data_IF_505856686167
#
_entry.id   IF_505856686167
#
_cell.length_a   1.000
_cell.length_b   1.000
_cell.length_c   1.000
_cell.angle_alpha   90.00
_cell.angle_beta   90.00
_cell.angle_gamma   90.00
#
_symmetry.space_group_name_H-M   'P 1'
#
loop_
_entity.id
_entity.type
_entity.pdbx_description
1 polymer ?
#
# COMPACT_ATOMS: atom_id res chain seq x y z
N UNK A 1 31.34 -10.71 81.00
CA UNK A 1 31.05 -9.32 81.16
C UNK A 1 31.82 -8.08 80.14
N UNK A 2 31.27 -7.70 79.04
CA UNK A 2 32.24 -7.06 77.96
C UNK A 2 30.80 -6.06 77.34
N UNK A 3 30.56 -4.85 77.77
CA UNK A 3 29.94 -4.06 77.03
C UNK A 3 30.20 -3.79 75.97
N UNK A 4 29.17 -3.94 75.47
CA UNK A 4 29.47 -3.45 73.83
C UNK A 4 28.76 -1.98 73.76
N UNK A 5 29.84 -1.21 72.83
CA UNK A 5 29.98 0.84 73.30
C UNK A 5 28.73 0.62 72.37
N UNK A 6 27.23 1.48 73.07
CA UNK A 6 26.91 2.30 72.38
C UNK A 6 27.05 3.48 71.41
N UNK A 7 28.52 3.86 71.83
CA UNK A 7 28.66 4.91 70.96
C UNK A 7 28.79 4.43 69.74
N UNK A 8 29.63 3.23 69.64
CA UNK A 8 30.44 2.99 67.95
C UNK A 8 28.43 2.89 66.81
N UNK A 9 27.53 2.03 67.49
CA UNK A 9 26.24 2.07 66.46
C UNK A 9 25.43 3.24 66.47
N UNK A 10 25.44 4.57 67.16
CA UNK A 10 25.30 5.75 66.67
C UNK A 10 25.90 6.36 65.71
N UNK A 11 27.16 5.71 65.89
CA UNK A 11 28.03 6.63 64.85
C UNK A 11 28.01 6.00 63.39
N UNK A 12 28.07 4.59 63.35
CA UNK A 12 27.49 4.11 61.80
C UNK A 12 26.05 4.45 61.85
N UNK A 13 24.76 4.50 61.99
CA UNK A 13 23.65 5.02 61.60
C UNK A 13 24.00 6.68 61.31
N UNK A 14 24.24 7.74 61.85
CA UNK A 14 24.57 9.48 61.36
C UNK A 14 25.06 8.94 59.92
N UNK A 15 26.65 8.14 60.09
CA UNK A 15 27.46 8.20 59.04
C UNK A 15 26.37 7.66 57.63
N UNK A 16 25.84 6.88 57.99
CA UNK A 16 24.89 6.04 56.85
C UNK A 16 23.94 6.66 56.12
N UNK A 17 23.09 7.90 56.94
CA UNK A 17 22.18 8.67 56.74
C UNK A 17 22.71 10.37 56.21
N UNK A 18 23.72 10.58 56.69
CA UNK A 18 24.55 11.49 55.64
C UNK A 18 24.77 10.99 54.48
N UNK A 19 25.34 9.43 54.29
CA UNK A 19 25.95 9.01 52.99
C UNK A 19 24.43 8.78 51.49
N UNK A 20 23.29 8.46 53.00
CA UNK A 20 22.01 8.46 51.88
C UNK A 20 21.28 9.83 51.26
N UNK A 21 21.68 10.56 52.55
CA UNK A 21 21.17 12.69 52.23
C UNK A 21 22.38 13.32 51.03
N UNK A 22 23.63 12.52 51.08
CA UNK A 22 24.54 13.45 49.91
C UNK A 22 24.20 12.25 48.73
N UNK A 23 23.83 11.44 48.52
CA UNK A 23 23.96 10.40 47.32
C UNK A 23 22.61 10.86 47.01
N UNK A 24 21.69 11.53 47.77
CA UNK A 24 19.81 11.97 47.09
C UNK A 24 20.32 13.43 46.55
N UNK A 25 21.82 14.09 47.10
CA UNK A 25 21.88 15.79 46.86
C UNK A 25 22.30 15.60 45.13
N UNK A 26 22.92 14.41 44.77
CA UNK A 26 23.69 13.91 43.60
C UNK A 26 23.03 13.37 42.52
N UNK A 27 21.33 12.98 42.67
CA UNK A 27 21.09 12.88 41.81
C UNK A 27 20.56 14.42 40.69
N UNK A 28 21.12 13.89 39.66
CA UNK A 28 20.61 15.58 38.30
C UNK A 28 19.45 15.24 38.94
N UNK A 29 18.90 16.69 39.08
CA UNK A 29 17.05 16.98 38.99
C UNK A 29 17.08 16.92 37.10
N UNK A 30 17.27 16.41 36.49
CA UNK A 30 17.01 16.53 34.81
C UNK A 30 15.61 15.59 34.42
N UNK A 31 14.41 15.69 35.47
CA UNK A 31 13.88 15.89 34.26
C UNK A 31 12.82 16.90 33.97
N UNK A 32 13.53 17.56 32.99
CA UNK A 32 12.76 17.84 32.16
C UNK A 32 12.35 17.18 31.12
N UNK A 33 11.46 16.76 31.34
CA UNK A 33 11.12 15.51 29.97
C UNK A 33 10.60 16.62 29.24
N UNK A 34 11.61 16.22 28.04
CA UNK A 34 11.24 16.63 26.83
C UNK A 34 10.05 16.64 26.51
N UNK A 35 9.33 16.96 26.69
CA UNK A 35 8.08 17.19 25.51
C UNK A 35 7.94 16.62 24.39
N UNK A 36 7.44 15.02 23.89
CA UNK A 36 8.03 14.92 22.67
C UNK A 36 7.80 15.56 21.78
N UNK A 37 8.64 16.27 20.52
CA UNK A 37 8.85 17.63 19.85
C UNK A 37 7.32 16.64 19.25
N UNK A 38 6.51 17.91 18.51
CA UNK A 38 5.80 17.76 17.64
C UNK A 38 5.89 17.03 16.66
N UNK A 39 4.88 16.44 15.87
CA UNK A 39 5.17 15.61 14.72
C UNK A 39 5.46 16.39 13.77
N UNK A 40 6.66 16.44 12.74
CA UNK A 40 6.93 17.34 12.06
C UNK A 40 6.03 17.35 10.54
N UNK A 41 5.35 18.68 10.34
CA UNK A 41 4.39 18.51 9.17
C UNK A 41 4.90 18.16 7.70
N UNK A 42 4.11 17.26 6.83
CA UNK A 42 5.05 17.14 5.92
C UNK A 42 5.17 18.11 4.87
N UNK A 43 4.23 19.45 5.32
CA UNK A 43 4.75 20.44 4.27
C UNK A 43 5.86 21.39 4.63
N UNK A 44 6.89 20.41 5.41
CA UNK A 44 8.19 20.78 6.30
C UNK A 44 9.16 20.05 5.97
N UNK A 45 9.19 19.23 5.18
CA UNK A 45 9.89 18.00 4.63
C UNK A 45 10.52 18.44 3.77
N UNK A 46 12.33 18.02 3.84
CA UNK A 46 13.00 18.19 2.72
C UNK A 46 13.27 16.70 1.87
N UNK A 47 13.10 16.57 0.60
CA UNK A 47 12.39 15.60 -0.20
C UNK A 47 14.13 15.19 -1.06
N UNK A 48 14.51 14.11 -1.08
CA UNK A 48 15.75 13.51 -1.50
C UNK A 48 14.92 12.75 -2.67
N UNK A 49 15.70 12.56 -4.03
CA UNK A 49 15.08 11.79 -5.07
C UNK A 49 16.18 10.68 -5.53
N UNK A 50 15.17 9.85 -4.96
CA UNK A 50 16.51 8.15 -5.65
C UNK A 50 15.69 7.55 -6.97
N UNK A 51 16.36 7.51 -7.91
CA UNK A 51 16.01 6.56 -9.51
C UNK A 51 16.48 5.19 -9.50
N UNK A 52 15.26 4.44 -9.57
CA UNK A 52 16.13 2.91 -9.40
C UNK A 52 16.21 2.51 -10.65
N UNK A 53 17.68 2.42 -10.81
CA UNK A 53 18.74 2.08 -11.99
C UNK A 53 18.84 0.35 -11.92
N UNK A 54 18.74 -0.11 -13.28
CA UNK A 54 19.48 -1.32 -13.76
C UNK A 54 20.56 -1.27 -14.50
N UNK A 55 21.19 -2.13 -14.29
CA UNK A 55 22.32 -2.24 -15.22
C UNK A 55 21.77 -2.34 -16.89
N UNK A 56 22.07 -1.44 -17.90
CA UNK A 56 22.18 -1.60 -18.91
C UNK A 56 19.91 -0.42 -19.52
N UNK A 57 20.38 -0.37 -20.55
CA UNK A 57 18.94 0.31 -21.12
C UNK A 57 17.57 -0.14 -21.16
N UNK A 58 17.46 -0.79 -19.72
CA UNK A 58 16.23 -1.20 -19.65
C UNK A 58 15.33 -0.58 -18.59
N UNK A 59 14.02 -0.47 -19.39
CA UNK A 59 12.86 -0.03 -18.67
C UNK A 59 12.42 -0.37 -17.49
N UNK A 60 12.33 -0.12 -16.14
CA UNK A 60 11.53 -0.05 -14.72
C UNK A 60 10.44 0.95 -14.61
N UNK A 61 9.04 0.73 -14.29
CA UNK A 61 7.74 0.89 -13.93
C UNK A 61 7.34 0.55 -12.91
N UNK A 62 7.58 0.89 -11.38
CA UNK A 62 6.95 0.44 -10.02
C UNK A 62 5.95 0.46 -9.77
N UNK A 63 4.78 0.30 -9.84
CA UNK A 63 3.03 0.62 -9.18
C UNK A 63 2.46 0.25 -8.42
N UNK A 64 3.57 -0.64 -7.33
CA UNK A 64 2.61 -0.99 -5.85
C UNK A 64 3.63 -0.95 -4.92
N UNK A 65 3.13 -0.42 -3.76
CA UNK A 65 4.19 -0.51 -2.63
C UNK A 65 4.00 -1.04 -1.83
N UNK A 66 4.41 -1.98 -0.76
CA UNK A 66 4.00 -2.44 0.75
C UNK A 66 5.13 -2.29 1.23
N UNK A 67 5.24 -1.23 2.52
CA UNK A 67 5.74 -1.21 3.74
C UNK A 67 5.46 -2.14 5.23
N UNK A 68 6.17 -2.82 5.42
CA UNK A 68 6.31 -3.27 6.53
C UNK A 68 6.82 -2.66 8.04
N UNK A 69 7.78 -1.37 7.55
CA UNK A 69 8.07 -0.28 8.51
C UNK A 69 8.88 0.59 6.69
N UNK A 70 9.44 1.70 7.53
CA UNK A 70 10.04 2.76 7.23
C UNK A 70 11.23 2.05 6.75
N UNK A 71 11.87 1.12 7.46
CA UNK A 71 13.07 -0.06 7.07
C UNK A 71 12.75 -0.77 6.07
N UNK A 72 11.70 -1.30 5.73
CA UNK A 72 11.34 -2.99 5.00
C UNK A 72 9.78 -2.63 3.83
N UNK A 73 10.43 -1.91 2.47
CA UNK A 73 9.48 -1.84 2.01
C UNK A 73 9.77 -3.05 0.54
N UNK A 74 8.62 -2.89 -0.09
CA UNK A 74 8.58 -3.55 -1.52
C UNK A 74 8.19 -2.91 -2.20
N UNK A 75 8.64 -2.76 -3.03
CA UNK A 75 8.09 -2.26 -4.46
C UNK A 75 7.69 -3.45 -5.70
N UNK A 76 6.88 -3.29 -6.49
CA UNK A 76 6.11 -3.96 -7.78
C UNK A 76 6.12 -3.53 -9.05
N UNK A 77 6.09 -3.75 -9.93
CA UNK A 77 5.50 -3.37 -11.25
C UNK A 77 6.30 -3.92 -12.69
N UNK A 78 6.32 -3.12 -13.09
CA UNK A 78 6.45 -3.19 -14.59
C UNK A 78 8.46 -3.29 -14.36
N UNK A 79 8.66 -4.61 -15.64
CA UNK A 79 10.11 -4.34 -15.87
C UNK A 79 10.62 -4.96 -16.98
N UNK A 80 11.32 -4.28 -17.97
CA UNK A 80 11.32 -4.97 -19.66
C UNK A 80 12.73 -5.50 -19.60
N UNK A 81 13.31 -6.22 -18.47
CA UNK A 81 14.14 -7.07 -18.66
C UNK A 81 14.02 -8.63 -18.78
N UNK A 82 14.07 -9.11 -20.16
CA UNK A 82 13.90 -10.44 -20.40
C UNK A 82 14.91 -11.46 -19.36
N UNK A 83 16.12 -10.67 -18.65
CA UNK A 83 16.95 -11.58 -17.77
C UNK A 83 17.42 -11.50 -16.71
N UNK A 84 16.71 -10.13 -15.33
CA UNK A 84 16.98 -10.10 -14.76
C UNK A 84 16.40 -9.80 -13.48
N UNK A 85 16.63 -10.59 -12.58
CA UNK A 85 15.87 -10.19 -10.97
C UNK A 85 14.26 -10.36 -10.87
N UNK A 86 13.67 -9.68 -11.61
CA UNK A 86 12.79 -10.16 -11.80
C UNK A 86 11.67 -8.52 -10.59
N UNK A 87 10.49 -8.14 -11.33
CA UNK A 87 9.72 -6.95 -11.09
C UNK A 87 9.46 -6.92 -9.47
N UNK A 88 10.64 -6.87 -9.02
CA UNK A 88 10.71 -6.29 -7.11
C UNK A 88 11.46 -5.29 -6.97
N UNK A 89 11.56 -4.67 -6.26
CA UNK A 89 12.62 -3.90 -5.13
C UNK A 89 12.17 -4.04 -3.91
N UNK A 90 13.04 -4.04 -2.98
CA UNK A 90 13.26 -3.82 -1.41
C UNK A 90 14.24 -2.95 -1.08
N UNK A 91 13.94 -2.29 -0.67
CA UNK A 91 14.63 -0.97 0.56
C UNK A 91 14.79 -1.96 1.86
N UNK A 92 16.17 -1.47 2.63
CA UNK A 92 16.29 -2.18 3.49
C UNK A 92 17.01 -1.12 4.97
N UNK A 93 16.15 -0.36 4.33
CA UNK A 93 16.26 1.31 5.23
C UNK A 93 17.96 1.92 4.85
N UNK A 94 18.68 1.26 4.13
CA UNK A 94 19.79 2.09 3.62
C UNK A 94 19.70 2.52 2.12
N UNK A 95 19.64 1.43 1.47
CA UNK A 95 19.61 0.97 -0.34
C UNK A 95 18.29 0.61 -0.59
N UNK A 96 17.93 0.48 -2.06
CA UNK A 96 17.18 -0.12 -2.78
C UNK A 96 17.88 -1.31 -3.18
N UNK A 97 17.45 -2.46 -3.75
CA UNK A 97 17.82 -3.47 -4.20
C UNK A 97 17.24 -4.55 -5.05
N UNK A 98 17.37 -5.05 -6.00
CA UNK A 98 16.11 -5.64 -7.15
C UNK A 98 16.28 -6.96 -6.01
N UNK A 99 14.85 -7.82 -6.00
CA UNK A 99 14.54 -8.88 -4.85
C UNK A 99 14.33 -9.75 -6.01
N UNK A 100 15.11 -10.96 -6.26
CA UNK A 100 15.42 -12.19 -7.68
C UNK A 100 14.05 -12.98 -7.36
N UNK A 101 13.00 -12.80 -7.70
CA UNK A 101 11.60 -13.44 -8.29
C UNK A 101 11.41 -13.95 -9.37
N UNK A 102 12.69 -13.89 -10.59
CA UNK A 102 12.47 -14.64 -12.02
C UNK A 102 12.22 -16.09 -11.71
N UNK A 103 12.82 -16.61 -11.03
CA UNK A 103 12.50 -18.17 -11.19
C UNK A 103 10.78 -18.69 -10.89
N UNK A 104 9.92 -17.70 -10.08
CA UNK A 104 8.62 -17.97 -9.77
C UNK A 104 7.76 -17.15 -10.69
N UNK A 105 8.32 -16.05 -11.32
CA UNK A 105 7.85 -15.25 -12.02
C UNK A 105 7.55 -15.75 -13.46
N UNK A 106 8.63 -16.39 -13.66
CA UNK A 106 8.66 -16.62 -15.47
C UNK A 106 9.07 -15.86 -16.23
N UNK A 107 9.38 -15.98 -17.47
CA UNK A 107 9.87 -14.99 -18.57
C UNK A 107 8.43 -14.07 -18.54
N UNK A 108 8.74 -12.79 -18.47
CA UNK A 108 7.57 -11.71 -19.11
C UNK A 108 6.40 -11.63 -17.63
N UNK A 109 6.77 -12.49 -16.90
CA UNK A 109 5.77 -12.05 -15.47
C UNK A 109 6.05 -10.80 -15.01
N UNK A 110 4.76 -9.84 -14.85
CA UNK A 110 4.60 -8.86 -14.00
C UNK A 110 4.52 -9.15 -12.74
N UNK A 111 4.49 -7.98 -11.44
CA UNK A 111 4.13 -8.07 -10.60
C UNK A 111 3.01 -6.58 -10.21
N UNK A 112 1.95 -6.92 -10.13
CA UNK A 112 0.96 -5.67 -10.35
C UNK A 112 0.83 -4.84 -8.96
N UNK A 113 0.83 -5.96 -7.92
CA UNK A 113 0.29 -5.27 -6.83
C UNK A 113 0.99 -6.04 -5.58
N UNK A 114 1.45 -5.74 -4.47
CA UNK A 114 1.94 -6.12 -3.33
C UNK A 114 1.59 -5.77 -2.22
N UNK A 115 1.38 -6.76 -0.85
CA UNK A 115 0.36 -6.25 -0.02
C UNK A 115 0.83 -7.43 0.95
N UNK A 116 1.02 -6.82 2.32
CA UNK A 116 1.19 -7.62 3.60
C UNK A 116 0.66 -7.16 5.25
N UNK A 117 0.65 -8.34 6.10
CA UNK A 117 0.10 -7.34 7.57
C UNK A 117 1.36 -7.57 8.21
N UNK A 118 2.16 -8.24 7.66
CA UNK A 118 3.78 -8.32 8.71
C UNK A 118 4.87 -9.08 7.74
N UNK A 119 6.10 -8.38 8.59
CA UNK A 119 7.41 -8.44 7.91
C UNK A 119 7.64 -9.96 7.10
N UNK A 120 6.80 -10.69 7.54
CA UNK A 120 7.21 -12.39 7.34
C UNK A 120 6.00 -13.15 6.57
N UNK A 121 4.88 -11.77 5.94
CA UNK A 121 3.85 -12.18 5.82
C UNK A 121 3.47 -11.41 4.83
N UNK A 122 3.88 -11.22 3.53
CA UNK A 122 3.81 -10.55 2.53
C UNK A 122 3.50 -11.13 1.16
N UNK A 123 2.45 -10.52 0.46
CA UNK A 123 1.75 -11.43 -1.05
C UNK A 123 2.27 -10.59 -2.05
N UNK A 124 2.23 -11.08 -3.16
CA UNK A 124 2.61 -10.35 -4.76
C UNK A 124 2.06 -10.68 -5.79
N UNK A 125 1.32 -9.82 -6.43
CA UNK A 125 0.32 -10.71 -7.47
C UNK A 125 0.47 -10.56 -8.69
N UNK A 126 0.35 -10.61 -9.82
CA UNK A 126 0.44 -10.19 -11.18
C UNK A 126 0.18 -11.29 -12.53
N UNK A 127 0.81 -11.11 -13.45
CA UNK A 127 0.56 -12.06 -14.31
C UNK A 127 1.27 -12.19 -15.55
N UNK A 128 1.50 -12.82 -16.60
CA UNK A 128 1.60 -12.91 -17.99
C UNK A 128 0.91 -12.84 -18.92
N UNK A 129 1.35 -13.29 -20.28
CA UNK A 129 0.31 -13.25 -21.38
C UNK A 129 -0.13 -14.63 -21.47
N UNK A 130 0.48 -15.90 -20.24
CA UNK A 130 0.02 -17.10 -20.40
C UNK A 130 -0.59 -17.33 -18.69
N UNK A 131 -0.19 -17.17 -17.95
CA UNK A 131 -0.87 -17.63 -16.40
C UNK A 131 -0.73 -15.87 -15.60
N UNK A 132 -1.69 -16.25 -14.22
CA UNK A 132 -2.21 -15.68 -13.64
C UNK A 132 -0.56 -15.59 -12.25
N UNK A 133 -0.03 -15.16 -11.49
CA UNK A 133 1.36 -15.17 -10.71
C UNK A 133 0.78 -14.52 -9.63
N UNK A 134 1.04 -15.50 -8.33
CA UNK A 134 1.06 -15.34 -7.01
C UNK A 134 1.89 -15.70 -6.25
N UNK A 135 2.66 -14.92 -5.09
CA UNK A 135 3.70 -15.16 -4.27
C UNK A 135 3.72 -14.99 -3.10
N UNK A 136 4.53 -15.35 -2.28
CA UNK A 136 3.82 -15.21 -0.85
C UNK A 136 5.53 -15.40 -0.39
N UNK A 137 5.91 -14.09 0.65
CA UNK A 137 7.01 -14.11 1.20
C UNK A 137 6.56 -14.43 2.88
N UNK A 138 7.58 -15.24 2.90
CA UNK A 138 7.52 -16.18 4.41
C UNK A 138 8.37 -15.36 5.54
N UNK A 139 9.56 -14.37 5.45
CA UNK A 139 10.18 -13.85 5.95
C UNK A 139 11.87 -14.40 5.67
N UNK A 140 12.07 -15.12 4.80
CA UNK A 140 13.16 -15.79 4.70
C UNK A 140 13.22 -15.74 3.15
N UNK A 141 11.97 -16.83 2.09
CA UNK A 141 11.96 -16.52 0.85
C UNK A 141 10.94 -16.60 0.10
N UNK A 142 10.71 -15.96 -1.29
CA UNK A 142 9.21 -15.82 -2.33
C UNK A 142 9.13 -17.56 -2.19
N UNK A 143 8.14 -17.61 -2.10
CA UNK A 143 7.52 -18.59 -2.79
C UNK A 143 6.08 -18.69 -3.58
N UNK A 144 6.44 -19.28 -4.80
CA UNK A 144 5.18 -18.99 -5.56
C UNK A 144 3.77 -20.35 -5.61
N UNK A 145 2.68 -19.50 -5.30
CA UNK A 145 1.31 -19.93 -5.06
C UNK A 145 1.05 -20.37 -6.38
N UNK A 146 -0.18 -21.85 -6.35
CA UNK A 146 -1.05 -22.25 -7.40
C UNK A 146 -2.54 -21.98 -7.25
N UNK A 147 -2.74 -20.63 -7.77
CA UNK A 147 -4.45 -20.88 -7.66
C UNK A 147 -5.19 -21.99 -8.09
N UNK A 148 -6.61 -22.14 -7.66
CA UNK A 148 -7.62 -23.51 -8.62
C UNK A 148 -7.76 -22.59 -9.91
N UNK A 149 -7.41 -23.12 -10.63
CA UNK A 149 -7.88 -22.75 -12.39
C UNK A 149 -8.82 -23.17 -12.90
N UNK A 150 -10.09 -22.10 -13.21
CA UNK A 150 -11.14 -22.40 -13.88
C UNK A 150 -11.33 -21.52 -14.80
N UNK A 151 -11.89 -21.67 -15.97
CA UNK A 151 -12.37 -21.19 -16.53
C UNK A 151 -13.02 -19.81 -16.52
N UNK A 152 -12.24 -18.63 -16.86
CA UNK A 152 -12.96 -16.97 -16.51
C UNK A 152 -14.15 -17.27 -16.64
N UNK A 153 -15.11 -16.35 -15.60
CA UNK A 153 -16.30 -16.46 -15.62
C UNK A 153 -16.75 -16.17 -16.89
N UNK A 154 -17.65 -17.20 -17.65
CA UNK A 154 -17.92 -17.12 -18.77
C UNK A 154 -16.71 -17.26 -19.89
N UNK A 155 -15.80 -18.03 -19.84
CA UNK A 155 -15.16 -18.69 -21.05
C UNK A 155 -14.08 -18.19 -21.82
N UNK A 156 -13.66 -17.41 -20.77
CA UNK A 156 -11.76 -16.49 -20.79
C UNK A 156 -10.92 -17.86 -20.79
N UNK A 157 -9.98 -17.97 -21.64
CA UNK A 157 -8.58 -19.19 -21.13
C UNK A 157 -8.15 -18.55 -20.36
N UNK A 158 -8.10 -19.12 -19.20
CA UNK A 158 -6.78 -19.02 -18.67
C UNK A 158 -5.14 -18.62 -18.22
N UNK A 159 -5.04 -18.56 -19.74
CA UNK A 159 -3.78 -18.08 -20.00
C UNK A 159 -3.56 -16.93 -20.44
N UNK A 160 -4.59 -15.52 -19.52
CA UNK A 160 -4.47 -14.40 -19.89
C UNK A 160 -5.16 -13.50 -18.92
N UNK A 161 -5.16 -14.02 -17.58
CA UNK A 161 -5.96 -13.50 -15.78
C UNK A 161 -4.13 -12.80 -15.53
N UNK A 162 -4.36 -11.64 -15.52
CA UNK A 162 -3.47 -10.94 -14.73
C UNK A 162 -4.14 -9.99 -13.27
N UNK A 163 -3.75 -10.63 -12.50
CA UNK A 163 -3.98 -10.43 -11.05
C UNK A 163 -3.86 -8.93 -10.59
N UNK A 164 -5.02 -7.88 -10.46
CA UNK A 164 -4.97 -6.91 -9.95
C UNK A 164 -4.32 -6.16 -9.18
N UNK A 165 -4.69 -6.97 -8.13
CA UNK A 165 -5.28 -6.47 -6.62
C UNK A 165 -4.70 -7.45 -5.52
N UNK A 166 -4.24 -7.57 -4.54
CA UNK A 166 -4.05 -8.20 -3.44
C UNK A 166 -4.18 -7.46 -1.84
N UNK A 167 -5.01 -8.22 -1.28
CA UNK A 167 -5.47 -7.54 0.50
C UNK A 167 -5.20 -8.91 1.01
N UNK A 168 -4.12 -8.33 2.17
CA UNK A 168 -3.93 -9.26 3.34
C UNK A 168 -4.06 -9.00 4.17
N UNK A 169 -5.20 -9.85 4.87
CA UNK A 169 -5.70 -9.51 6.40
C UNK A 169 -4.75 -10.44 7.65
N UNK A 170 -4.56 -11.60 7.43
CA UNK A 170 -3.59 -12.45 8.01
C UNK A 170 -2.83 -13.59 7.54
N UNK A 171 -1.95 -14.45 7.54
CA UNK A 171 -1.43 -15.39 7.16
C UNK A 171 -2.45 -16.61 6.61
N UNK A 172 -3.90 -16.52 6.83
CA UNK A 172 -4.89 -17.30 6.40
C UNK A 172 -5.70 -16.61 6.35
N UNK A 173 -6.18 -15.66 6.02
CA UNK A 173 -6.80 -14.59 5.18
C UNK A 173 -6.31 -13.71 4.11
N UNK A 174 -6.46 -14.15 2.77
CA UNK A 174 -5.87 -13.49 1.62
C UNK A 174 -6.76 -13.57 0.58
N UNK A 175 -7.31 -12.33 -0.02
CA UNK A 175 -7.73 -12.24 -0.79
C UNK A 175 -7.69 -11.60 -2.28
N UNK A 176 -7.78 -11.64 -3.29
CA UNK A 176 -7.12 -11.42 -4.52
C UNK A 176 -8.16 -11.02 -5.49
N UNK A 177 -7.77 -9.87 -6.30
CA UNK A 177 -9.19 -10.08 -7.87
C UNK A 177 -7.81 -10.04 -8.94
N UNK A 178 -8.92 -10.33 -10.17
CA UNK A 178 -8.05 -10.38 -11.53
C UNK A 178 -9.06 -9.44 -12.89
N UNK A 179 -8.25 -9.65 -13.74
CA UNK A 179 -9.06 -8.72 -14.82
C UNK A 179 -10.04 -9.72 -15.71
N UNK A 180 -10.28 -10.71 -14.85
CA UNK A 180 -11.28 -11.44 -15.70
C UNK A 180 -12.25 -11.89 -15.24
N UNK A 181 -12.36 -11.10 -14.20
CA UNK A 181 -13.98 -11.30 -13.46
C UNK A 181 -13.68 -11.83 -12.55
N UNK A 182 -12.59 -12.60 -11.80
CA UNK A 182 -12.72 -13.29 -10.83
C UNK A 182 -12.03 -13.10 -9.63
N UNK A 183 -12.66 -13.40 -8.01
CA UNK A 183 -11.70 -13.16 -7.02
C UNK A 183 -11.62 -14.67 -6.52
N UNK A 184 -10.06 -14.37 -5.84
CA UNK A 184 -9.47 -15.62 -4.90
C UNK A 184 -9.68 -15.08 -3.60
N UNK A 185 -9.91 -16.30 -2.77
CA UNK A 185 -9.63 -16.56 -1.47
C UNK A 185 -8.72 -17.70 -1.11
N UNK A 186 -7.57 -17.07 -0.15
CA UNK A 186 -6.91 -17.60 0.48
C UNK A 186 -6.97 -18.35 2.01
N UNK A 187 -7.15 -19.46 2.29
CA UNK A 187 -7.90 -19.87 3.74
C UNK A 187 -7.20 -20.49 4.60
N UNK A 188 -5.49 -20.32 4.20
CA UNK A 188 -4.59 -20.75 4.64
C UNK A 188 -3.33 -22.23 4.51
N UNK A 189 -4.18 -22.77 3.52
CA UNK A 189 -4.02 -23.71 2.82
C UNK A 189 -3.95 -23.72 1.32
N UNK A 190 -5.17 -23.05 1.03
CA UNK A 190 -5.26 -23.73 -0.54
C UNK A 190 -6.03 -22.01 -1.16
N UNK A 191 -5.72 -21.61 -2.19
CA UNK A 191 -6.15 -21.15 -3.10
C UNK A 191 -7.39 -21.46 -3.92
N UNK A 192 -8.76 -20.98 -3.64
CA UNK A 192 -10.10 -21.33 -4.01
C UNK A 192 -10.31 -20.11 -4.71
N UNK A 193 -11.29 -20.26 -5.86
CA UNK A 193 -12.58 -18.77 -6.55
C UNK A 193 -13.60 -18.59 -6.07
N UNK A 194 -13.73 -17.55 -5.65
CA UNK A 194 -14.75 -17.50 -4.85
C UNK A 194 -15.66 -16.46 -6.14
N UNK A 195 -16.01 -17.09 -7.11
CA UNK A 195 -16.99 -16.73 -7.98
C UNK A 195 -18.08 -15.11 -7.79
N UNK A 196 -17.53 -13.93 -8.25
CA UNK A 196 -18.96 -12.89 -8.84
C UNK A 196 -19.76 -13.15 -9.77
N UNK A 197 -20.93 -13.68 -9.26
CA UNK A 197 -22.07 -14.20 -10.42
C UNK A 197 -23.79 -12.96 -10.25
N UNK A 198 -23.20 -11.91 -9.89
CA UNK A 198 -23.95 -11.09 -10.09
C UNK A 198 -23.96 -9.48 -11.05
N UNK A 199 -23.36 -9.76 -11.71
CA UNK A 199 -23.58 -8.81 -12.89
C UNK A 199 -23.31 -9.94 -14.01
N UNK A 200 -24.78 -9.23 -14.65
CA UNK A 200 -25.12 -10.39 -16.06
C UNK A 200 -24.69 -9.42 -17.34
N UNK A 201 -23.75 -10.35 -18.29
CA UNK A 201 -22.88 -10.01 -19.29
C UNK A 201 -23.42 -10.65 -20.77
N UNK A 202 -23.22 -9.43 -21.85
CA UNK A 202 -23.54 -10.15 -22.66
C UNK A 202 -22.69 -10.62 -23.41
N UNK A 203 -22.59 -11.60 -24.90
CA UNK A 203 -21.76 -12.04 -25.75
C UNK A 203 -20.06 -11.00 -26.01
N UNK A 204 -20.56 -9.37 -26.19
CA UNK A 204 -19.62 -8.81 -26.31
C UNK A 204 -18.80 -8.09 -24.82
N UNK A 205 -19.38 -7.99 -23.62
CA UNK A 205 -19.51 -7.35 -22.85
C UNK A 205 -17.80 -7.98 -21.97
N UNK A 206 -17.27 -7.29 -21.25
CA UNK A 206 -16.22 -8.15 -20.43
C UNK A 206 -16.14 -6.88 -19.35
N UNK A 207 -15.62 -8.23 -18.33
CA UNK A 207 -16.21 -7.84 -16.96
C UNK A 207 -14.71 -7.61 -16.06
N UNK A 208 -14.12 -6.90 -15.56
CA UNK A 208 -12.27 -6.84 -15.01
C UNK A 208 -12.70 -6.13 -13.43
N UNK A 209 -12.02 -6.88 -12.72
CA UNK A 209 -12.31 -6.44 -11.49
C UNK A 209 -10.82 -6.10 -10.95
N UNK A 210 -10.68 -4.51 -10.10
CA UNK A 210 -9.16 -3.80 -10.06
C UNK A 210 -9.01 -3.48 -9.07
N UNK A 211 -9.88 -3.62 -7.98
CA UNK A 211 -9.15 -3.46 -6.39
C UNK A 211 -10.10 -4.22 -5.64
N UNK A 212 -8.89 -4.82 -4.69
CA UNK A 212 -9.94 -5.65 -3.29
C UNK A 212 -9.70 -4.91 -1.67
N UNK A 213 -10.19 -4.79 -1.37
CA UNK A 213 -10.10 -4.12 0.12
C UNK A 213 -11.52 -5.24 1.43
N UNK A 214 -10.96 -4.94 2.50
CA UNK A 214 -11.78 -4.72 3.08
C UNK A 214 -12.22 -4.03 4.62
N UNK A 215 -13.57 -3.48 4.51
CA UNK A 215 -14.23 -2.34 5.37
C UNK A 215 -15.02 -3.04 6.18
N UNK A 216 -15.11 -2.63 7.59
CA UNK A 216 -15.97 -2.92 8.50
C UNK A 216 -16.20 -4.37 8.29
N UNK A 217 -15.57 -5.41 8.57
CA UNK A 217 -15.36 -7.01 8.43
C UNK A 217 -15.78 -7.34 6.98
N UNK A 218 -16.46 -6.56 6.08
CA UNK A 218 -16.66 -6.91 4.85
C UNK A 218 -15.65 -6.63 3.73
N UNK A 219 -15.75 -7.36 2.59
CA UNK A 219 -14.78 -7.60 0.89
C UNK A 219 -15.39 -6.99 0.38
N UNK A 220 -15.04 -5.65 0.01
CA UNK A 220 -15.16 -4.82 -1.22
C UNK A 220 -14.55 -5.14 -2.29
N UNK A 221 -15.00 -4.83 -3.76
CA UNK A 221 -13.97 -5.07 -4.81
C UNK A 221 -14.51 -4.07 -5.45
N UNK A 222 -14.04 -3.65 -6.45
CA UNK A 222 -14.50 -2.47 -7.82
C UNK A 222 -14.63 -3.50 -9.15
N UNK A 223 -15.16 -3.50 -9.92
CA UNK A 223 -15.07 -3.65 -11.27
C UNK A 223 -15.47 -3.03 -12.16
N UNK A 224 -15.20 -3.64 -13.16
CA UNK A 224 -15.92 -2.37 -14.47
C UNK A 224 -16.73 -3.36 -15.82
N UNK A 225 -18.05 -2.94 -15.82
CA UNK A 225 -18.56 -3.65 -17.14
C UNK A 225 -18.25 -2.92 -18.23
N UNK A 226 -17.87 -3.29 -19.73
CA UNK A 226 -18.26 -2.50 -20.60
C UNK A 226 -18.18 -3.56 -22.33
N UNK A 227 -18.84 -2.95 -23.05
CA UNK A 227 -18.15 -3.84 -24.35
C UNK A 227 -16.51 -3.78 -24.57
N UNK A 228 -16.09 -4.62 -25.34
CA UNK A 228 -15.02 -4.90 -25.56
C UNK A 228 -14.36 -3.41 -26.34
N UNK A 229 -14.91 -3.20 -26.84
CA UNK A 229 -15.02 -2.39 -28.21
C UNK A 229 -15.02 -0.76 -27.64
N UNK A 230 -15.40 -0.48 -26.24
CA UNK A 230 -15.67 1.05 -25.58
C UNK A 230 -14.77 1.28 -24.34
N UNK A 231 -14.51 2.22 -24.20
CA UNK A 231 -13.60 3.08 -23.29
C UNK A 231 -14.24 3.13 -21.85
N UNK A 232 -16.35 3.36 -22.20
CA UNK A 232 -16.19 4.01 -21.02
C UNK A 232 -17.42 2.68 -20.69
N UNK A 233 -17.87 2.70 -19.28
CA UNK A 233 -18.66 1.24 -19.26
C UNK A 233 -19.46 1.78 -17.65
N UNK A 234 -19.80 0.40 -17.27
CA UNK A 234 -20.29 0.85 -15.61
C UNK A 234 -19.72 0.11 -14.40
N UNK A 235 -19.42 1.02 -13.46
CA UNK A 235 -18.17 0.87 -12.58
C UNK A 235 -19.64 -0.09 -11.37
N UNK A 236 -18.67 -0.76 -10.70
CA UNK A 236 -19.59 -1.51 -9.28
C UNK A 236 -18.55 -1.48 -8.49
N UNK A 237 -19.47 -1.25 -7.50
CA UNK A 237 -18.54 -1.91 -5.96
C UNK A 237 -19.24 -2.86 -5.74
N UNK A 238 -19.09 -3.76 -5.68
CA UNK A 238 -19.09 -5.23 -4.65
C UNK A 238 -19.18 -5.40 -3.55
N UNK A 239 -19.89 -6.24 -2.85
CA UNK A 239 -19.61 -6.57 -1.15
C UNK A 239 -19.61 -7.94 -1.13
N UNK A 240 -18.87 -9.11 -0.46
CA UNK A 240 -18.52 -10.23 -0.02
C UNK A 240 -20.25 -10.07 1.41
N UNK A 241 -20.88 -10.64 1.45
CA UNK A 241 -22.15 -11.18 2.06
C UNK A 241 -22.30 -12.52 1.84
N UNK A 242 -21.44 -13.01 3.28
CA UNK A 242 -21.10 -14.36 3.95
C UNK A 242 -20.67 -15.04 2.36
N UNK A 243 -21.46 -16.41 1.93
CA UNK A 243 -20.71 -16.56 0.89
C UNK A 243 -20.99 -16.16 -0.39
N UNK A 244 -22.01 -15.02 -0.34
CA UNK A 244 -22.53 -14.50 -1.70
C UNK A 244 -22.35 -13.35 -2.02
N UNK A 245 -21.80 -12.58 -3.37
CA UNK A 245 -21.64 -11.32 -3.80
C UNK A 245 -22.67 -10.37 -3.94
N UNK A 246 -23.29 -9.24 -3.85
CA UNK A 246 -23.82 -8.11 -4.09
C UNK A 246 -23.19 -7.17 -5.02
N UNK A 247 -23.66 -6.56 -5.43
CA UNK A 247 -24.18 -5.25 -5.82
C UNK A 247 -24.07 -4.45 -4.43
N UNK A 248 -23.07 -3.42 -3.96
CA UNK A 248 -23.53 -2.07 -3.31
C UNK A 248 -24.42 -1.11 -3.84
N UNK A 249 -23.23 -0.88 -4.89
CA UNK A 249 -23.36 0.44 -5.48
C UNK A 249 -22.88 0.70 -7.53
N UNK A 250 -23.63 0.94 -8.08
CA UNK A 250 -22.81 1.54 -9.14
C UNK A 250 -22.83 2.96 -9.88
N UNK A 251 -21.88 3.24 -10.71
CA UNK A 251 -21.31 4.18 -11.27
C UNK A 251 -21.22 4.85 -12.80
N UNK A 252 -21.40 5.49 -13.18
CA UNK A 252 -20.66 5.58 -14.80
C UNK A 252 -19.24 5.30 -14.58
N UNK A 253 -18.50 5.02 -15.47
CA UNK A 253 -16.94 4.83 -15.63
C UNK A 253 -16.48 5.66 -17.29
N UNK A 254 -15.21 6.28 -17.09
CA UNK A 254 -15.13 6.63 -18.28
C UNK A 254 -15.37 7.78 -19.05
N UNK A 255 -17.51 8.28 -18.23
CA UNK A 255 -17.75 9.24 -18.80
C UNK A 255 -18.26 9.82 -17.58
N UNK A 256 -18.12 11.22 -17.72
CA UNK A 256 -19.19 12.49 -16.81
C UNK A 256 -18.33 12.32 -15.35
N UNK A 257 -18.63 12.60 -14.48
CA UNK A 257 -18.68 13.07 -12.66
C UNK A 257 -18.91 11.28 -11.96
N UNK A 258 -18.33 10.49 -12.06
CA UNK A 258 -18.53 9.26 -11.30
C UNK A 258 -17.98 9.52 -9.72
N UNK A 259 -19.48 8.91 -9.50
CA UNK A 259 -19.56 8.60 -7.50
C UNK A 259 -18.69 8.23 -6.96
N UNK A 260 -18.08 7.45 -7.63
CA UNK A 260 -16.49 6.66 -6.83
C UNK A 260 -15.90 6.43 -7.93
N UNK A 261 -14.72 5.58 -8.08
CA UNK A 261 -13.61 5.06 -9.16
C UNK A 261 -12.98 3.64 -8.65
N UNK A 262 -12.26 2.89 -9.61
CA UNK A 262 -11.63 2.15 -9.70
C UNK A 262 -10.97 1.46 -8.22
N UNK A 263 -9.70 2.60 -8.12
CA UNK A 263 -8.95 2.72 -6.75
C UNK A 263 -10.07 2.71 -5.46
N UNK A 264 -9.61 1.51 -4.55
CA UNK A 264 -10.03 1.38 -3.41
C UNK A 264 -8.72 2.07 -2.19
N UNK A 265 -9.09 2.95 -1.13
CA UNK A 265 -8.12 2.92 -0.09
C UNK A 265 -9.07 2.64 1.34
N UNK A 266 -8.71 2.06 2.44
CA UNK A 266 -9.38 1.50 3.88
C UNK A 266 -8.31 2.25 5.12
N UNK A 267 -8.01 3.08 5.91
CA UNK A 267 -6.99 3.72 6.63
C UNK A 267 -6.93 2.79 7.39
N UNK A 268 -6.10 3.03 8.69
CA UNK A 268 -6.28 2.08 9.72
C UNK A 268 -7.29 2.82 10.95
N UNK A 269 -7.63 3.34 10.51
CA UNK A 269 -9.38 3.86 11.49
C UNK A 269 -10.27 3.33 10.73
N UNK A 270 -10.33 2.32 9.34
CA UNK A 270 -11.04 2.16 9.27
C UNK A 270 -12.23 3.31 8.20
N UNK A 271 -11.26 3.96 7.64
CA UNK A 271 -12.10 4.90 7.29
C UNK A 271 -11.82 4.53 5.88
N UNK A 272 -13.19 4.50 4.83
CA UNK A 272 -13.41 3.84 3.20
C UNK A 272 -13.08 5.12 1.94
N UNK A 273 -12.50 5.04 1.00
CA UNK A 273 -11.91 6.04 0.20
C UNK A 273 -11.69 5.23 -1.08
N UNK A 274 -12.54 6.12 -1.81
CA UNK A 274 -11.99 5.74 -3.53
C UNK A 274 -11.28 6.38 -4.29
N UNK A 275 -10.54 6.84 -5.20
CA UNK A 275 -9.72 7.20 -5.78
C UNK A 275 -9.83 7.77 -7.32
N UNK A 276 -9.05 8.25 -7.95
CA UNK A 276 -9.09 8.10 -9.52
C UNK A 276 -9.21 9.70 -9.76
N UNK A 277 -10.28 9.74 -11.61
CA UNK A 277 -10.50 11.14 -12.04
C UNK A 277 -11.93 11.18 -11.04
N UNK A 278 -11.45 13.12 -10.96
CA UNK A 278 -12.56 13.72 -9.83
C UNK A 278 -11.87 13.88 -8.53
N UNK A 279 -11.01 12.93 -8.10
CA UNK A 279 -9.98 13.45 -7.01
C UNK A 279 -10.21 11.91 -6.09
N UNK A 280 -10.83 12.73 -4.26
CA UNK A 280 -10.87 11.73 -3.22
C UNK A 280 -12.10 11.73 -3.26
N UNK A 281 -12.86 10.71 -2.68
CA UNK A 281 -13.66 10.39 -2.30
C UNK A 281 -14.05 9.61 -1.01
N UNK A 282 -14.78 9.83 0.16
CA UNK A 282 -14.83 9.16 0.85
C UNK A 282 -16.39 8.67 1.18
N UNK A 283 -16.28 7.42 1.98
CA UNK A 283 -17.88 7.44 1.93
C UNK A 283 -18.01 7.26 3.51
N UNK A 284 -19.20 7.74 3.55
CA UNK A 284 -19.84 8.56 5.11
C UNK A 284 -21.63 7.86 5.15
N UNK A 285 -22.25 6.69 5.72
CA UNK A 285 -23.01 6.54 5.81
C UNK A 285 -23.65 5.77 4.62
N UNK A 286 -23.20 4.93 3.32
CA UNK A 286 -22.98 4.48 2.12
C UNK A 286 -23.22 5.35 1.27
N UNK A 287 -22.43 6.50 1.26
CA UNK A 287 -22.61 7.65 0.00
C UNK A 287 -21.66 8.30 0.44
N UNK A 288 -20.81 8.01 -0.96
CA UNK A 288 -19.48 8.83 -1.51
C UNK A 288 -19.85 10.49 -1.12
N UNK A 289 -18.45 10.68 -0.59
CA UNK A 289 -18.72 12.33 -0.59
C UNK A 289 -17.23 12.71 -1.50
N UNK A 290 -16.95 13.41 -2.20
CA UNK A 290 -15.54 14.18 -2.79
C UNK A 290 -15.50 15.22 -1.65
N UNK A 291 -14.14 14.68 -1.40
CA UNK A 291 -13.46 15.41 0.09
C UNK A 291 -12.44 16.54 -0.52
N UNK A 292 -11.90 15.86 -1.98
CA UNK A 292 -11.07 17.07 -2.61
C UNK A 292 -11.45 16.79 -4.12
N UNK A 293 -11.52 17.44 -4.56
CA UNK A 293 -11.88 17.58 -6.61
C UNK A 293 -10.81 18.17 -6.91
N UNK A 294 -10.14 17.38 -8.06
CA UNK A 294 -9.02 17.91 -9.27
C UNK A 294 -9.53 17.41 -10.52
N UNK A 295 -9.06 18.28 -11.48
CA UNK A 295 -9.09 17.98 -12.52
C UNK A 295 -8.13 16.55 -13.69
N UNK A 296 -7.23 16.02 -12.67
CA UNK A 296 -6.67 14.98 -13.10
C UNK A 296 -6.84 14.17 -12.21
N UNK A 297 -6.14 12.59 -11.74
CA UNK A 297 -6.06 11.50 -11.23
C UNK A 297 -5.59 11.39 -10.42
N UNK A 298 -6.12 11.43 -8.73
CA UNK A 298 -5.56 10.53 -7.68
C UNK A 298 -5.41 9.23 -7.88
N UNK A 299 -4.42 8.95 -7.53
CA UNK A 299 -3.42 7.74 -7.62
C UNK A 299 -3.48 6.70 -6.33
N UNK A 300 -2.97 7.35 -5.74
CA UNK A 300 -2.88 7.10 -4.45
C UNK A 300 -2.72 7.50 -3.47
N UNK A 301 -3.16 7.69 -1.68
CA UNK A 301 -3.69 8.10 -1.15
C UNK A 301 -2.74 7.18 0.30
N UNK A 302 -1.49 8.46 0.90
CA UNK A 302 -1.55 7.70 2.56
C UNK A 302 -2.24 8.51 3.81
N UNK A 303 -3.55 7.56 4.62
CA UNK A 303 -3.91 8.40 5.67
C UNK A 303 -3.64 8.18 7.22
N UNK A 304 -3.05 8.99 7.86
CA UNK A 304 -2.50 8.54 9.04
C UNK A 304 -3.92 8.78 10.11
N UNK A 305 -4.23 9.67 9.94
CA UNK A 305 -5.32 10.52 10.41
C UNK A 305 -6.41 11.08 9.35
N UNK A 306 -7.33 11.44 10.29
CA UNK A 306 -8.52 12.88 8.89
C UNK A 306 -7.74 13.60 8.52
N UNK A 307 -6.89 14.18 9.69
CA UNK A 307 -6.17 15.45 9.58
C UNK A 307 -4.90 15.13 8.86
N UNK A 308 -5.02 14.24 8.08
CA UNK A 308 -2.88 14.18 7.93
C UNK A 308 -3.17 13.36 6.86
N UNK A 309 -3.64 13.55 5.50
CA UNK A 309 -3.88 12.99 4.52
C UNK A 309 -2.52 13.16 3.00
N UNK A 310 -2.03 12.37 3.01
CA UNK A 310 -0.77 12.84 1.83
C UNK A 310 -1.41 12.09 0.65
N UNK A 311 -1.40 12.79 -0.49
CA UNK A 311 -2.37 11.93 -1.94
C UNK A 311 -1.28 12.21 -3.20
N UNK A 312 -1.07 11.38 -3.89
CA UNK A 312 -0.06 11.40 -5.24
C UNK A 312 -1.12 11.55 -6.58
N UNK A 313 -0.32 12.12 -7.26
CA UNK A 313 -1.19 11.41 -8.57
C UNK A 313 -0.77 11.85 -9.86
N UNK A 314 -1.55 12.09 -10.93
CA UNK A 314 -0.81 12.80 -12.34
C UNK A 314 -0.54 14.01 -12.23
N UNK A 315 0.43 14.12 -13.27
CA UNK A 315 0.78 15.55 -13.64
C UNK A 315 1.51 16.24 -12.28
N UNK A 316 2.52 14.92 -11.92
CA UNK A 316 3.25 15.60 -11.02
C UNK A 316 2.91 16.36 -9.58
N UNK A 317 1.85 15.39 -9.56
CA UNK A 317 0.26 16.08 -8.46
C UNK A 317 1.00 15.68 -6.94
N UNK A 318 1.28 16.63 -6.16
CA UNK A 318 1.32 15.57 -5.03
C UNK A 318 0.52 16.41 -3.56
N UNK A 319 -0.07 16.12 -3.06
CA UNK A 319 -1.25 16.71 -2.05
C UNK A 319 -0.71 17.00 -0.64
N UNK A 320 -0.87 17.41 0.43
CA UNK A 320 -0.98 17.11 1.57
C UNK A 320 -2.40 17.75 2.75
N UNK A 321 -3.37 17.52 3.06
CA UNK A 321 -4.36 17.76 3.74
C UNK A 321 -4.29 17.32 5.08
N UNK A 322 -4.04 18.71 5.79
CA UNK A 322 -3.88 19.12 7.23
C UNK A 322 -4.51 19.47 8.07
N UNK A 323 -6.11 18.58 7.93
CA UNK A 323 -7.43 18.62 8.67
C UNK A 323 -8.19 20.68 8.03
N UNK A 324 -7.32 21.17 7.73
CA UNK A 324 -8.03 22.52 7.30
C UNK A 324 -8.17 22.65 5.92
N UNK A 325 -7.02 22.66 5.09
CA UNK A 325 -6.54 22.47 3.39
C UNK A 325 -5.69 21.59 2.47
N UNK A 326 -5.98 21.60 1.88
CA UNK A 326 -5.30 20.78 0.56
C UNK A 326 -4.10 21.68 0.25
N UNK A 327 -2.96 21.35 0.39
CA UNK A 327 -1.78 21.91 -0.29
C UNK A 327 -0.88 21.21 -0.81
N UNK A 328 -0.38 21.89 -2.68
CA UNK A 328 0.14 21.27 -3.54
C UNK A 328 1.74 21.53 -3.19
N UNK A 329 2.20 20.05 -2.73
CA UNK A 329 3.65 19.95 -2.67
C UNK A 329 4.69 19.97 -3.83
N UNK A 330 4.68 21.62 -4.49
CA UNK A 330 5.33 21.85 -5.70
C UNK A 330 6.66 21.54 -5.85
N UNK A 331 7.36 21.58 -4.92
CA UNK A 331 8.41 20.83 -5.08
C UNK A 331 9.27 19.67 -5.97
N UNK A 332 7.95 18.49 -5.68
CA UNK A 332 8.26 17.39 -6.25
C UNK A 332 7.31 17.42 -7.82
N UNK A 333 6.76 18.10 -7.92
CA UNK A 333 6.10 18.19 -9.26
C UNK A 333 7.22 18.13 -11.01
N UNK A 334 8.76 18.48 -10.47
CA UNK A 334 9.53 18.50 -11.73
C UNK A 334 10.06 17.18 -11.94
N UNK A 335 9.67 16.20 -10.98
CA UNK A 335 10.72 14.79 -10.33
C UNK A 335 10.20 13.69 -11.17
N UNK A 336 8.74 13.82 -11.46
CA UNK A 336 8.06 12.93 -11.94
C UNK A 336 6.82 13.36 -12.48
N UNK A 337 6.06 12.77 -14.23
CA UNK A 337 4.71 13.24 -14.70
C UNK A 337 3.96 12.50 -13.66
N UNK A 338 3.63 11.30 -13.45
CA UNK A 338 2.63 10.79 -12.60
C UNK A 338 3.62 9.59 -11.19
N UNK A 339 2.91 10.13 -10.23
CA UNK A 339 3.17 9.51 -9.13
C UNK A 339 1.98 8.68 -8.87
N UNK A 340 2.62 7.52 -8.43
CA UNK A 340 1.75 6.05 -8.29
C UNK A 340 1.44 5.64 -7.13
N UNK A 341 2.08 5.86 -6.25
CA UNK A 341 2.17 5.15 -4.80
C UNK A 341 2.40 6.05 -3.81
N UNK A 342 2.01 5.86 -2.08
CA UNK A 342 2.52 7.31 -0.97
C UNK A 342 2.45 6.35 -0.32
N UNK A 343 3.65 5.79 0.86
CA UNK A 343 3.59 5.64 2.20
C UNK A 343 4.11 6.77 2.89
N UNK A 344 2.89 7.03 4.32
CA UNK A 344 3.80 7.97 5.24
C UNK A 344 3.96 7.07 6.55
N UNK A 345 4.64 7.94 6.90
CA UNK A 345 5.86 7.09 8.58
C UNK A 345 5.89 8.31 9.58
N UNK A 346 4.89 8.89 10.06
CA UNK A 346 4.50 9.85 10.82
C UNK A 346 5.51 9.21 12.37
N UNK A 347 5.75 8.45 12.73
CA UNK A 347 6.46 8.12 14.02
C UNK A 347 7.79 8.35 13.90
N UNK A 348 8.20 8.46 12.61
CA UNK A 348 10.03 8.72 12.38
C UNK A 348 9.82 10.03 11.07
N UNK A 349 8.80 10.70 10.93
CA UNK A 349 8.72 11.72 10.66
C UNK A 349 8.83 11.60 9.01
N UNK A 350 8.79 10.71 8.29
CA UNK A 350 9.06 10.62 7.14
C UNK A 350 7.91 9.64 5.93
N UNK A 351 8.34 10.20 4.47
CA UNK A 351 7.53 9.71 3.70
C UNK A 351 7.83 9.09 2.60
N UNK A 352 7.36 8.46 1.86
CA UNK A 352 8.09 7.81 0.35
C UNK A 352 6.87 7.66 -0.27
N UNK A 353 7.14 8.31 -1.46
CA UNK A 353 6.70 8.60 -2.91
C UNK A 353 6.91 8.30 -3.85
N UNK A 354 6.52 6.95 -4.79
CA UNK A 354 6.62 6.35 -5.89
C UNK A 354 6.38 6.99 -7.48
N UNK A 355 7.48 7.15 -8.32
CA UNK A 355 6.48 7.93 -9.52
C UNK A 355 7.65 7.64 -10.38
N UNK A 356 7.10 7.69 -12.17
CA UNK A 356 7.65 8.02 -13.12
C UNK A 356 8.61 8.70 -13.64
N UNK A 357 9.80 8.47 -14.62
CA UNK A 357 9.92 9.57 -14.98
C UNK A 357 9.97 8.91 -16.98
N UNK A 358 9.23 9.82 -17.21
CA UNK A 358 8.17 9.29 -18.35
C UNK A 358 9.02 9.73 -19.90
N UNK A 359 10.07 10.77 -19.56
CA UNK A 359 10.61 11.51 -20.44
C UNK A 359 12.07 10.66 -20.69
N UNK A 360 11.64 10.18 -21.96
CA UNK A 360 12.97 9.33 -22.89
C UNK A 360 12.31 7.78 -22.33
N UNK A 361 13.07 7.24 -23.43
CA UNK A 361 14.14 5.55 -22.55
C UNK A 361 15.13 5.35 -22.67
N UNK A 362 15.42 4.88 -21.67
CA UNK A 362 14.73 3.85 -21.01
C UNK A 362 13.54 4.83 -19.80
N UNK A 363 12.43 4.30 -19.31
CA UNK A 363 11.40 5.00 -18.63
C UNK A 363 11.99 4.47 -17.35
N UNK A 364 11.98 5.23 -16.33
CA UNK A 364 12.57 5.06 -14.96
C UNK A 364 11.61 4.92 -13.56
N UNK A 365 11.52 4.37 -12.66
CA UNK A 365 11.04 4.17 -11.19
C UNK A 365 11.33 5.91 -10.98
N UNK A 366 11.52 6.60 -10.43
CA UNK A 366 11.67 7.18 -8.95
C UNK A 366 11.40 7.10 -7.70
N UNK A 367 12.01 7.37 -6.41
CA UNK A 367 11.61 7.03 -4.89
C UNK A 367 11.94 8.49 -4.58
N UNK A 368 10.64 9.56 -4.06
CA UNK A 368 11.18 10.46 -3.46
C UNK A 368 10.74 9.89 -1.76
N UNK A 369 12.19 10.87 -1.28
CA UNK A 369 12.06 10.48 0.51
C UNK A 369 12.44 11.82 0.93
N UNK A 370 10.97 12.17 1.95
CA UNK A 370 10.92 13.03 2.60
C UNK A 370 11.42 13.11 4.09
N UNK A 371 11.92 13.91 4.96
CA UNK A 371 11.98 13.51 5.91
C UNK A 371 12.01 15.38 6.52
#
# INVERSE_FOLDING_TARGET
MEKIDNTVFMNIHRSIIIIFIILAILLPSCDKSIDPKPPKSIRDYTWTIDTLELPDPFQNLMSSMYAANENDIYLVGHNSTGDFNGGMWNYNGEEWATVKVREQVGAYGTLNAVHGSAPNNIWAVGGSFEYATILQYNGIKWKKHLAETSDGIYGTPLSKNNVYSVYVESETAIWACDNGGLVYHYDGNNWEIDTIKVVALDSLDVFQLYNIVKYNDEIFVTGVKRQSNEGWGELFLLKKNGSIWEIEESSDYGIGDPKFDVRLFVSQTNNFYSLGTGGIYLRLNKQWKNIFSIESSINDISVESENNILAVGSFGKVFHYNGNDWYQITELEQFSEIYVDVQLFTKSDEAIIVGWLLDGYPQKTIVAHGK
#
